data_IF_670950005796
#
_entry.id   IF_670950005796
#
_cell.length_a   1.000
_cell.length_b   1.000
_cell.length_c   1.000
_cell.angle_alpha   90.00
_cell.angle_beta   90.00
_cell.angle_gamma   90.00
#
_symmetry.space_group_name_H-M   'P 1'
#
loop_
_entity.id
_entity.type
_entity.pdbx_description
1 polymer ?
#
# COMPACT_ATOMS: atom_id res chain seq x y z
N UNK A 1 9.41 28.32 1.31
CA UNK A 1 9.67 27.95 2.61
C UNK A 1 8.30 27.06 3.03
N UNK A 2 7.21 26.85 2.49
CA UNK A 2 5.90 26.05 2.41
C UNK A 2 6.15 24.40 2.32
N UNK A 3 7.13 24.16 1.51
CA UNK A 3 7.15 22.65 0.72
C UNK A 3 8.07 22.30 2.20
N UNK A 4 7.96 21.01 2.09
CA UNK A 4 9.24 19.63 2.32
C UNK A 4 10.00 19.54 1.19
N UNK A 5 11.43 19.56 1.77
CA UNK A 5 12.75 19.45 0.66
C UNK A 5 12.45 18.41 -0.38
N UNK A 6 12.03 17.04 0.67
CA UNK A 6 11.86 15.99 -0.58
C UNK A 6 10.86 16.31 -1.47
N UNK A 7 9.49 16.83 -0.93
CA UNK A 7 8.13 17.25 -1.87
C UNK A 7 8.26 17.57 -3.26
N UNK A 8 9.06 19.00 -2.46
CA UNK A 8 9.56 19.54 -3.79
C UNK A 8 10.71 19.16 -4.93
N UNK A 9 11.28 18.31 -4.52
CA UNK A 9 12.70 17.44 -5.31
C UNK A 9 11.64 16.59 -6.22
N UNK A 10 10.41 16.36 -6.23
CA UNK A 10 9.58 15.25 -6.79
C UNK A 10 8.89 15.87 -8.60
N UNK A 11 9.03 17.35 -8.29
CA UNK A 11 9.13 18.19 -9.39
C UNK A 11 10.07 19.12 -9.97
N UNK A 12 11.74 18.69 -9.78
CA UNK A 12 12.89 18.55 -10.33
C UNK A 12 13.25 17.99 -11.40
N UNK A 13 14.08 18.36 -12.61
CA UNK A 13 14.90 17.66 -13.52
C UNK A 13 16.19 16.81 -12.87
N UNK A 14 16.80 16.07 -13.47
CA UNK A 14 17.75 15.21 -12.81
C UNK A 14 19.13 16.55 -12.79
N UNK A 15 19.11 17.59 -13.55
CA UNK A 15 20.14 19.12 -13.03
C UNK A 15 19.70 19.53 -11.68
N UNK A 16 18.63 19.23 -11.54
CA UNK A 16 18.15 20.00 -9.72
C UNK A 16 17.27 21.24 -10.23
N UNK A 17 17.02 21.39 -11.84
CA UNK A 17 15.81 22.30 -12.17
C UNK A 17 14.71 22.37 -11.74
N UNK A 18 14.11 23.25 -10.72
CA UNK A 18 12.38 22.84 -10.31
C UNK A 18 11.58 23.66 -11.57
N UNK A 19 10.88 22.83 -12.22
CA UNK A 19 10.08 22.37 -13.23
C UNK A 19 8.81 22.61 -12.92
N UNK A 20 8.06 22.21 -11.61
CA UNK A 20 6.73 22.58 -11.27
C UNK A 20 6.71 22.92 -9.66
N UNK A 21 5.55 22.97 -9.32
CA UNK A 21 5.11 23.04 -7.79
C UNK A 21 4.07 22.20 -7.56
N UNK A 22 4.47 21.33 -6.16
CA UNK A 22 3.52 20.07 -5.93
C UNK A 22 2.32 20.88 -5.53
N UNK A 23 1.11 20.30 -5.78
CA UNK A 23 -0.47 20.61 -5.98
C UNK A 23 -0.86 19.53 -4.63
N UNK A 24 -0.74 18.33 -4.92
CA UNK A 24 -1.28 16.70 -4.00
C UNK A 24 0.18 15.73 -4.42
N UNK A 25 -0.15 15.55 -3.19
CA UNK A 25 1.17 14.74 -2.94
C UNK A 25 0.24 12.88 -2.22
N UNK A 26 0.46 11.91 -2.91
CA UNK A 26 -0.19 10.61 -2.48
C UNK A 26 0.47 9.46 -2.07
N UNK A 27 0.62 8.70 -0.97
CA UNK A 27 1.54 7.97 -1.13
C UNK A 27 0.70 6.25 -0.97
N UNK A 28 1.01 5.25 -0.80
CA UNK A 28 0.39 3.92 -0.69
C UNK A 28 0.47 3.71 0.94
N UNK A 29 -0.55 3.39 1.84
CA UNK A 29 -0.48 3.47 3.48
C UNK A 29 -1.35 2.08 3.47
N UNK A 30 -1.01 1.60 4.74
CA UNK A 30 -2.21 0.14 5.50
C UNK A 30 -3.11 1.48 5.74
N UNK A 31 -4.51 0.72 5.95
CA UNK A 31 -5.63 1.59 6.47
C UNK A 31 -6.07 0.03 6.98
N UNK A 32 -6.82 0.24 8.37
CA UNK A 32 -7.11 -0.89 9.16
C UNK A 32 -8.27 -0.52 9.90
N UNK A 33 -9.17 -1.25 10.26
CA UNK A 33 -10.24 -1.62 11.29
C UNK A 33 -10.05 -1.97 12.65
N UNK A 34 -9.89 -0.76 13.43
CA UNK A 34 -9.67 -0.99 15.04
C UNK A 34 -10.89 -2.49 16.00
N UNK A 35 -11.88 -2.08 15.25
CA UNK A 35 -12.66 -2.69 16.19
C UNK A 35 -12.65 -4.04 15.99
N UNK A 36 -11.97 -4.57 14.44
CA UNK A 36 -11.96 -6.23 13.73
C UNK A 36 -10.58 -6.28 14.39
N UNK A 37 -9.30 -5.83 14.72
CA UNK A 37 -8.26 -5.63 15.19
C UNK A 37 -8.62 -6.11 16.60
N UNK A 38 -9.07 -5.57 17.77
CA UNK A 38 -9.63 -5.72 18.94
C UNK A 38 -10.90 -7.36 18.93
N UNK A 39 -11.23 -7.61 18.34
CA UNK A 39 -12.27 -9.19 18.05
C UNK A 39 -11.18 -9.84 17.36
N UNK A 40 -10.27 -9.57 17.07
CA UNK A 40 -9.41 -10.89 16.48
C UNK A 40 -8.05 -11.24 18.00
N UNK A 41 -8.21 -10.04 18.97
CA UNK A 41 -7.12 -10.19 19.88
C UNK A 41 -5.57 -9.28 19.43
N UNK A 42 -5.79 -8.40 18.50
CA UNK A 42 -4.77 -7.88 18.25
C UNK A 42 -4.41 -6.26 18.64
N UNK A 43 -3.83 -6.08 19.24
CA UNK A 43 -3.52 -4.62 19.06
C UNK A 43 -3.90 -3.29 18.15
N UNK A 44 -4.66 -2.56 18.35
CA UNK A 44 -5.01 -1.59 17.40
C UNK A 44 -4.05 0.01 17.57
N UNK A 45 -3.26 -0.10 18.85
CA UNK A 45 -2.56 0.73 18.90
C UNK A 45 -0.81 0.27 18.00
N UNK A 46 -1.05 -0.93 18.20
CA UNK A 46 0.30 -1.27 17.34
C UNK A 46 0.09 -2.18 16.15
N UNK A 47 -0.29 -1.62 15.00
CA UNK A 47 -0.47 -2.24 13.58
C UNK A 47 0.84 -3.23 13.01
N UNK A 48 0.05 -3.82 11.92
CA UNK A 48 1.98 -4.36 11.33
C UNK A 48 2.48 -3.26 10.65
N UNK A 49 3.99 -3.73 10.79
CA UNK A 49 4.84 -2.51 9.78
C UNK A 49 5.57 -3.95 9.30
N UNK A 50 5.28 -4.57 9.20
CA UNK A 50 5.90 -5.84 8.20
C UNK A 50 5.33 -6.42 7.37
N UNK A 51 5.19 -6.67 6.52
CA UNK A 51 4.47 -7.83 5.65
C UNK A 51 4.43 -9.27 6.05
N UNK A 52 5.31 -9.38 6.66
CA UNK A 52 5.11 -10.96 8.07
C UNK A 52 4.27 -10.92 8.72
N UNK A 53 4.23 -9.29 9.11
CA UNK A 53 3.46 -9.08 10.28
C UNK A 53 1.70 -8.76 9.91
N UNK A 54 1.34 -8.21 8.37
CA UNK A 54 0.59 -8.42 8.13
C UNK A 54 0.02 -9.91 7.48
N UNK A 55 0.74 -10.88 7.10
CA UNK A 55 0.27 -11.65 6.89
C UNK A 55 -0.36 -13.14 8.07
N UNK A 56 0.47 -12.17 9.06
CA UNK A 56 -0.23 -13.59 10.70
C UNK A 56 -1.29 -12.40 11.29
N UNK A 57 -1.47 -11.38 10.88
CA UNK A 57 -2.61 -10.34 11.16
C UNK A 57 -3.80 -10.89 10.39
N UNK A 58 -3.67 -10.60 8.85
CA UNK A 58 -4.45 -11.32 8.37
C UNK A 58 -5.09 -12.49 8.20
N UNK A 59 -4.55 -13.67 9.00
CA UNK A 59 -4.72 -15.29 9.58
C UNK A 59 -5.58 -14.83 10.82
N UNK A 60 -4.92 -14.28 11.56
CA UNK A 60 -5.10 -13.95 13.03
C UNK A 60 -6.81 -13.58 12.61
N UNK A 61 -7.08 -12.53 11.92
CA UNK A 61 -8.57 -11.90 11.68
C UNK A 61 -9.26 -13.07 11.15
N UNK A 62 -9.15 -13.27 9.95
CA UNK A 62 -9.58 -14.46 9.57
C UNK A 62 -10.03 -15.31 10.87
N UNK A 63 -9.10 -16.03 11.33
CA UNK A 63 -9.21 -17.71 12.14
C UNK A 63 -10.67 -16.58 13.29
N UNK A 64 -10.62 -15.53 14.03
CA UNK A 64 -10.86 -15.10 15.17
C UNK A 64 -12.63 -14.77 14.57
N UNK A 65 -12.47 -13.91 13.49
CA UNK A 65 -13.62 -13.25 13.31
C UNK A 65 -14.54 -13.59 12.00
N UNK A 66 -13.92 -14.42 11.26
CA UNK A 66 -14.54 -14.72 10.20
C UNK A 66 -14.46 -13.71 9.04
N UNK A 67 -14.05 -12.93 9.35
CA UNK A 67 -13.94 -11.63 8.44
C UNK A 67 -12.65 -11.90 7.36
N UNK A 68 -12.65 -11.50 6.37
CA UNK A 68 -11.10 -11.46 5.25
C UNK A 68 -10.41 -10.43 6.08
N UNK A 69 -9.16 -11.02 6.06
CA UNK A 69 -7.82 -10.20 6.61
C UNK A 69 -7.63 -8.94 6.07
N UNK A 70 -6.98 -8.99 4.75
CA UNK A 70 -6.35 -7.83 3.98
C UNK A 70 -6.91 -8.17 2.43
N UNK A 71 -6.77 -6.93 1.95
CA UNK A 71 -6.89 -6.25 0.57
C UNK A 71 -5.63 -5.63 -0.12
N UNK A 72 -5.53 -5.43 -1.14
CA UNK A 72 -4.49 -4.48 -2.15
C UNK A 72 -5.35 -4.12 -3.24
N UNK A 73 -4.92 -2.95 -3.11
CA UNK A 73 -5.97 -2.54 -4.85
C UNK A 73 -4.42 -2.54 -5.84
N UNK A 74 -5.16 -3.44 -6.27
CA UNK A 74 -4.13 -4.11 -7.58
C UNK A 74 -4.62 -4.00 -9.09
N UNK A 75 -5.76 -4.27 -8.65
CA UNK A 75 -6.91 -4.07 -10.16
C UNK A 75 -7.04 -2.63 -10.59
N UNK A 76 -6.05 -2.72 -12.22
CA UNK A 76 -6.10 -1.61 -13.12
C UNK A 76 -5.26 -0.64 -12.61
N UNK A 77 -4.11 -0.89 -11.78
CA UNK A 77 -3.79 -0.14 -11.24
C UNK A 77 -2.17 -0.81 -10.68
N UNK A 78 -1.25 -0.33 -10.73
CA UNK A 78 0.39 -0.81 -11.00
C UNK A 78 0.85 0.09 -9.87
N UNK A 79 0.61 1.20 -9.60
CA UNK A 79 1.42 1.97 -8.31
C UNK A 79 1.33 1.17 -6.99
N UNK A 80 -0.04 0.61 -6.19
CA UNK A 80 0.72 -0.43 -5.54
C UNK A 80 1.84 -1.74 -5.34
N UNK A 81 1.37 -2.15 -6.74
CA UNK A 81 2.22 -3.38 -7.45
C UNK A 81 3.58 -2.76 -7.14
N UNK A 82 3.65 -1.71 -8.12
CA UNK A 82 5.51 -0.87 -7.69
C UNK A 82 5.85 -1.09 -6.34
N UNK A 83 5.16 -0.19 -5.43
CA UNK A 83 5.63 0.12 -3.60
C UNK A 83 5.87 -1.29 -3.09
N UNK A 84 4.98 -2.60 -3.09
CA UNK A 84 4.93 -3.82 -2.92
C UNK A 84 6.41 -4.17 -3.38
N UNK A 85 6.57 -4.28 -4.53
CA UNK A 85 8.14 -5.03 -6.07
C UNK A 85 9.30 -4.16 -5.12
N UNK A 86 9.11 -2.97 -4.84
CA UNK A 86 10.40 -2.05 -4.60
C UNK A 86 10.89 -2.35 -3.48
N UNK A 87 9.52 -2.40 -2.48
CA UNK A 87 9.97 -2.44 -0.57
C UNK A 87 10.44 -3.92 -0.90
N UNK A 88 10.66 -4.63 -1.59
CA UNK A 88 11.16 -5.83 -1.80
C UNK A 88 12.45 -6.38 -2.59
N UNK A 89 12.78 -4.90 -2.60
CA UNK A 89 14.13 -5.01 -3.29
C UNK A 89 14.20 -5.13 -4.62
N UNK A 90 13.23 -5.37 -5.40
CA UNK A 90 12.77 -5.25 -7.15
C UNK A 90 12.80 -4.19 -7.39
N UNK A 91 12.80 -3.77 -8.81
CA UNK A 91 12.49 -2.62 -9.43
C UNK A 91 10.69 -3.18 -10.92
N UNK A 92 10.45 -1.87 -11.18
CA UNK A 92 9.64 -2.05 -12.10
C UNK A 92 10.54 -1.57 -13.56
N UNK A 93 11.40 -0.64 -13.25
CA UNK A 93 12.33 -0.72 -14.44
C UNK A 93 13.60 -0.90 -14.48
N UNK A 94 14.43 -1.51 -15.50
CA UNK A 94 16.00 -1.31 -15.95
C UNK A 94 16.15 -0.62 -16.44
N UNK A 95 17.75 -0.14 -16.97
CA UNK A 95 18.65 0.22 -17.48
C UNK A 95 19.04 -0.12 -18.25
N UNK A 96 19.24 -1.15 -19.46
CA UNK A 96 20.08 -2.05 -19.78
C UNK A 96 20.63 -0.96 -21.47
N UNK A 97 22.08 -1.11 -21.56
CA UNK A 97 22.65 -0.36 -22.99
C UNK A 97 22.51 0.96 -22.84
N UNK A 98 22.19 2.24 -22.17
CA UNK A 98 21.04 3.01 -22.58
C UNK A 98 19.70 2.86 -22.50
N UNK A 99 18.76 1.49 -22.68
CA UNK A 99 17.39 1.60 -23.11
C UNK A 99 16.90 1.04 -21.48
N UNK A 100 15.42 2.11 -21.60
CA UNK A 100 14.63 1.57 -20.10
C UNK A 100 13.93 0.32 -20.80
N UNK A 101 13.62 -0.84 -19.73
CA UNK A 101 13.53 -1.72 -19.79
C UNK A 101 12.39 -2.06 -18.46
N UNK A 102 11.42 -3.20 -19.11
CA UNK A 102 10.75 -3.60 -17.74
C UNK A 102 11.54 -3.98 -17.09
N UNK A 103 11.51 -4.32 -15.83
CA UNK A 103 12.36 -4.55 -14.39
C UNK A 103 11.93 -5.43 -13.54
N UNK A 104 10.63 -5.66 -13.92
CA UNK A 104 10.09 -6.72 -12.95
C UNK A 104 9.99 -8.33 -12.53
N UNK A 105 10.95 -8.51 -13.73
CA UNK A 105 10.94 -9.82 -14.35
C UNK A 105 12.30 -10.47 -13.29
N UNK A 106 12.16 -10.39 -12.04
CA UNK A 106 13.27 -10.40 -10.96
C UNK A 106 12.33 -11.71 -9.90
N UNK A 107 13.59 -12.43 -8.97
CA UNK A 107 12.90 -13.14 -8.00
C UNK A 107 11.90 -12.03 -6.78
N UNK A 108 13.09 -11.33 -6.65
CA UNK A 108 11.82 -10.35 -5.85
C UNK A 108 10.68 -9.84 -6.28
N UNK A 109 10.59 -9.71 -7.29
CA UNK A 109 9.34 -8.95 -7.87
C UNK A 109 8.11 -10.38 -7.78
N UNK A 110 8.84 -11.33 -8.00
CA UNK A 110 7.91 -13.00 -8.28
C UNK A 110 7.65 -13.21 -6.37
N UNK A 111 8.43 -12.81 -5.49
CA UNK A 111 8.19 -13.39 -4.28
C UNK A 111 6.99 -12.81 -3.66
N UNK A 112 7.22 -11.27 -3.98
CA UNK A 112 6.37 -9.75 -3.59
C UNK A 112 4.97 -10.72 -4.03
N UNK A 113 4.85 -10.70 -5.51
CA UNK A 113 3.48 -11.46 -5.99
C UNK A 113 3.06 -12.68 -5.14
N UNK A 114 3.63 -13.66 -4.90
CA UNK A 114 3.62 -14.93 -4.50
C UNK A 114 3.12 -14.49 -2.84
N UNK A 115 3.30 -13.50 -2.19
CA UNK A 115 2.91 -13.63 -0.75
C UNK A 115 1.51 -13.18 -0.73
N UNK A 116 1.18 -12.20 -1.60
CA UNK A 116 -0.03 -11.72 -2.21
C UNK A 116 -1.33 -12.71 -2.60
N UNK A 117 -0.47 -14.03 -3.22
CA UNK A 117 -1.47 -15.09 -4.17
C UNK A 117 -1.67 -16.27 -2.99
N UNK A 118 -0.29 -16.32 -1.86
CA UNK A 118 -0.56 -17.25 -1.00
C UNK A 118 -1.61 -16.53 -0.01
N UNK A 119 -1.99 -14.97 0.83
CA UNK A 119 -3.00 -14.80 1.36
C UNK A 119 -4.30 -15.33 0.49
N UNK A 120 -4.06 -15.14 -0.65
CA UNK A 120 -5.67 -15.45 -1.29
C UNK A 120 -5.46 -16.60 -1.52
N UNK A 121 -4.82 -17.62 -1.51
CA UNK A 121 -4.88 -19.05 -1.65
C UNK A 121 -5.73 -19.32 -0.43
N UNK A 122 -4.88 -18.81 1.17
CA UNK A 122 -4.79 -19.11 2.13
C UNK A 122 -6.18 -18.94 2.72
N UNK A 123 -6.77 -18.08 1.77
CA UNK A 123 -8.78 -17.33 2.40
C UNK A 123 -8.20 -16.22 3.41
N UNK A 124 -7.41 -15.83 3.56
CA UNK A 124 -7.08 -14.39 4.71
C UNK A 124 -6.91 -13.36 3.86
N UNK A 125 -6.57 -13.36 2.35
CA UNK A 125 -6.50 -12.51 1.79
C UNK A 125 -7.78 -12.17 0.79
N UNK A 126 -8.33 -10.93 -0.07
CA UNK A 126 -9.08 -10.67 -1.00
C UNK A 126 -8.41 -10.84 -2.33
N UNK A 127 -8.88 -11.09 -3.18
CA UNK A 127 -8.80 -10.86 -4.61
C UNK A 127 -10.67 -10.43 -5.06
N UNK A 128 -9.88 -9.18 -5.94
CA UNK A 128 -11.44 -8.59 -5.91
C UNK A 128 -11.05 -7.33 -7.02
N UNK A 129 -12.15 -6.49 -7.82
CA UNK A 129 -12.49 -5.34 -7.89
C UNK A 129 -12.07 -4.22 -6.84
N UNK A 130 -11.13 -3.28 -7.44
CA UNK A 130 -10.98 -1.97 -6.13
C UNK A 130 -12.60 -1.69 -5.10
N UNK A 131 -13.26 -1.58 -6.19
CA UNK A 131 -14.46 -1.39 -5.75
C UNK A 131 -15.13 -2.14 -4.80
N UNK A 132 -15.20 -3.55 -4.89
CA UNK A 132 -15.42 -4.67 -4.01
C UNK A 132 -14.78 -4.58 -3.03
N UNK A 133 -12.81 -4.29 -2.81
CA UNK A 133 -12.59 -4.44 -1.84
C UNK A 133 -12.72 -3.24 -0.72
N UNK A 134 -12.81 -1.64 -1.30
CA UNK A 134 -13.24 -1.40 -0.66
C UNK A 134 -14.82 -1.01 -0.11
N UNK A 135 -15.67 -1.31 -0.45
CA UNK A 135 -16.60 -2.09 0.19
C UNK A 135 -17.19 -2.97 1.09
N UNK A 136 -15.71 -3.99 0.63
CA UNK A 136 -15.94 -4.56 2.06
C UNK A 136 -15.25 -3.89 3.11
N UNK A 137 -14.12 -3.33 2.96
CA UNK A 137 -13.71 -2.71 4.26
C UNK A 137 -14.40 -1.45 5.08
N UNK A 138 -15.16 -0.68 4.16
CA UNK A 138 -16.64 0.30 4.42
C UNK A 138 -17.25 -0.49 5.39
N UNK A 139 -17.41 -1.29 5.23
CA UNK A 139 -18.92 -2.55 5.71
C UNK A 139 -18.23 -2.92 7.19
N UNK A 140 -17.58 -2.90 7.41
CA UNK A 140 -16.44 -3.69 8.65
C UNK A 140 -16.19 -5.46 8.33
N UNK A 141 -16.75 -5.50 6.95
CA UNK A 141 -16.31 -7.00 6.47
C UNK A 141 -14.59 -7.78 6.30
N UNK A 142 -13.48 -6.44 6.05
CA UNK A 142 -12.22 -6.11 5.88
C UNK A 142 -11.58 -5.89 7.19
N UNK A 143 -10.70 -6.11 7.54
CA UNK A 143 -9.50 -5.80 8.77
C UNK A 143 -8.77 -5.22 8.30
N UNK A 144 -8.11 -4.89 6.75
CA UNK A 144 -6.98 -4.16 6.30
C UNK A 144 -6.59 -3.74 5.05
N UNK A 145 -6.44 -3.34 4.72
CA UNK A 145 -6.18 -2.50 3.35
C UNK A 145 -5.46 -1.83 2.77
N UNK A 146 -4.44 -1.82 1.66
CA UNK A 146 -3.43 -0.64 1.37
C UNK A 146 -4.03 -0.38 0.49
N UNK A 147 -4.12 0.96 0.03
CA UNK A 147 -4.69 2.02 -1.14
C UNK A 147 -3.44 3.61 -0.82
N UNK A 148 -4.22 4.24 -1.84
CA UNK A 148 -3.77 5.83 -1.36
C UNK A 148 -4.24 6.38 0.05
N UNK A 149 -3.39 7.01 0.55
CA UNK A 149 -3.70 8.11 1.66
C UNK A 149 -5.24 8.79 1.06
N UNK A 150 -4.92 9.10 -0.23
CA UNK A 150 -6.29 10.25 -0.55
C UNK A 150 -7.56 9.52 -0.55
N UNK A 151 -7.78 8.37 -0.40
CA UNK A 151 -8.97 7.61 0.15
C UNK A 151 -9.47 7.52 1.85
N UNK A 152 -8.69 8.39 2.73
CA UNK A 152 -8.26 8.82 4.04
C UNK A 152 -10.04 9.40 4.27
N UNK A 153 -10.27 10.56 3.79
CA UNK A 153 -11.38 11.68 3.68
C UNK A 153 -12.33 10.80 3.46
N UNK A 154 -12.85 10.04 2.21
CA UNK A 154 -13.78 9.34 2.20
C UNK A 154 -13.72 8.51 2.79
N UNK A 155 -12.78 7.46 3.45
CA UNK A 155 -13.03 6.22 4.49
C UNK A 155 -13.60 6.44 5.75
N UNK A 156 -13.40 7.99 6.54
CA UNK A 156 -13.64 8.32 7.13
C UNK A 156 -14.95 8.72 7.48
N UNK A 157 -15.46 9.24 6.50
CA UNK A 157 -16.71 9.74 6.21
C UNK A 157 -17.68 8.23 5.70
N UNK A 158 -17.60 7.16 4.98
CA UNK A 158 -17.78 6.50 4.74
C UNK A 158 -18.03 5.29 5.59
N UNK A 159 -17.25 4.71 6.31
CA UNK A 159 -16.79 4.02 7.31
C UNK A 159 -17.73 3.89 8.48
N UNK A 160 -18.61 2.77 9.13
CA UNK A 160 -18.74 3.05 10.38
C UNK A 160 -18.14 2.75 11.86
N UNK A 161 -16.76 3.08 11.38
CA UNK A 161 -15.91 2.76 13.02
C UNK A 161 -14.76 3.80 12.40
N UNK A 162 -14.45 3.59 13.32
CA UNK A 162 -12.87 4.45 13.28
C UNK A 162 -11.79 4.42 12.75
N UNK A 163 -11.52 4.74 11.29
CA UNK A 163 -10.69 4.19 10.01
C UNK A 163 -9.39 4.84 11.10
N UNK A 164 -8.11 3.82 11.07
CA UNK A 164 -7.23 4.08 11.38
C UNK A 164 -6.02 3.93 10.39
N UNK A 165 -5.05 4.27 10.00
CA UNK A 165 -3.65 4.14 9.12
C UNK A 165 -2.16 3.99 9.72
N UNK A 166 -1.74 3.42 8.90
CA UNK A 166 -0.47 3.22 9.68
C UNK A 166 0.51 3.08 8.29
N UNK A 167 1.78 3.66 7.76
CA UNK A 167 2.42 3.54 6.82
C UNK A 167 2.39 2.27 6.18
N UNK A 168 2.93 2.11 4.65
CA UNK A 168 2.72 0.98 4.12
C UNK A 168 3.71 -0.13 4.61
N UNK A 169 3.60 -1.29 4.81
CA UNK A 169 4.43 -2.21 5.19
C UNK A 169 5.81 -2.12 4.63
N UNK A 170 6.79 -2.57 5.48
CA UNK A 170 8.13 -3.07 4.56
C UNK A 170 8.44 -4.66 4.95
N UNK A 171 9.43 -5.37 4.25
CA UNK A 171 9.76 -6.45 4.44
C UNK A 171 10.91 -6.10 5.06
N UNK A 172 10.59 -7.33 6.28
CA UNK A 172 11.55 -7.86 7.04
C UNK A 172 13.08 -7.26 6.81
N UNK A 173 13.83 -6.34 6.87
CA UNK A 173 15.51 -6.29 7.07
C UNK A 173 15.57 -5.65 5.30
N UNK A 174 14.39 -5.02 4.43
CA UNK A 174 14.37 -4.62 3.07
C UNK A 174 14.26 -2.98 3.97
N UNK A 175 14.39 -2.14 3.01
CA UNK A 175 14.07 -0.80 3.35
C UNK A 175 12.76 -0.35 2.48
N UNK A 176 12.30 -0.11 3.21
CA UNK A 176 10.53 0.67 2.32
C UNK A 176 10.76 1.68 1.55
N UNK A 177 10.00 1.28 0.24
CA UNK A 177 9.96 2.11 -1.02
C UNK A 177 8.73 2.14 -1.73
N UNK A 178 7.96 3.86 -1.64
CA UNK A 178 6.87 3.40 -2.38
C UNK A 178 6.86 5.00 -3.03
N UNK A 179 6.13 4.42 -3.96
CA UNK A 179 6.10 5.68 -5.17
C UNK A 179 5.63 7.04 -4.90
N UNK A 180 5.62 7.72 -4.98
CA UNK A 180 4.92 9.54 -4.98
C UNK A 180 3.81 9.74 -5.93
N UNK A 181 2.62 9.23 -5.58
CA UNK A 181 1.86 9.82 -7.25
C UNK A 181 1.36 11.26 -6.05
N UNK A 182 0.26 11.87 -7.25
CA UNK A 182 -0.17 13.28 -7.20
C UNK A 182 -0.28 13.99 -8.23
N UNK A 183 0.05 15.17 -8.33
CA UNK A 183 -0.35 16.52 -9.29
C UNK A 183 0.63 17.63 -9.02
N UNK A 184 1.05 18.05 -10.18
CA UNK A 184 2.00 19.55 -9.72
C UNK A 184 1.63 20.09 -11.10
N UNK A 185 1.43 21.69 -10.47
CA UNK A 185 1.25 22.51 -11.45
C UNK A 185 3.09 23.51 -11.86
N UNK A 186 3.03 22.64 -13.42
CA UNK A 186 3.75 23.17 -14.19
C UNK A 186 4.46 24.73 -14.17
N UNK A 187 5.41 25.20 -14.41
CA UNK A 187 6.15 26.31 -14.80
C UNK A 187 6.28 26.65 -15.87
#
# INVERSE_FOLDING_TARGET
ENYLPNVLALAQTDDGKQIGIPYSISVPVLFYNPEIFTAAGLDPNNPPKTWEEVVSAAKQIKEKTGNMGFFMQEYADNWTQQAIIESNGGSMLKNEGGKVKAGFDTPEAAAAYQLLADMVKDGNGLHATNEEGFQAYLSGKLGMVCTTIGKRANFEKSAKFKVMAAPFPQFEGKELKVPAGGNFLML
#
